data_IF_496171896726
#
_entry.id   IF_496171896726
#
_cell.length_a   1.000
_cell.length_b   1.000
_cell.length_c   1.000
_cell.angle_alpha   90.00
_cell.angle_beta   90.00
_cell.angle_gamma   90.00
#
_symmetry.space_group_name_H-M   'P 1'
#
loop_
_entity.id
_entity.type
_entity.pdbx_description
1 polymer ?
#
# COMPACT_ATOMS: atom_id res chain seq x y z
N UNK A 1 2.32 -19.49 -13.95
CA UNK A 1 3.30 -20.81 -14.08
C UNK A 1 4.41 -20.10 -14.95
N UNK A 2 5.40 -20.49 -15.40
CA UNK A 2 6.31 -19.83 -16.30
C UNK A 2 6.25 -19.77 -17.44
N UNK A 3 5.75 -20.81 -18.08
CA UNK A 3 5.22 -21.38 -19.25
C UNK A 3 3.58 -20.40 -20.00
N UNK A 4 3.35 -19.48 -19.22
CA UNK A 4 2.40 -18.49 -19.24
C UNK A 4 2.52 -17.17 -19.23
N UNK A 5 3.65 -17.01 -19.19
CA UNK A 5 4.15 -15.45 -19.05
C UNK A 5 4.28 -14.64 -20.49
N UNK A 6 4.64 -15.39 -21.68
CA UNK A 6 4.42 -15.08 -22.75
C UNK A 6 3.07 -14.78 -23.34
N UNK A 7 2.18 -15.77 -23.19
CA UNK A 7 0.89 -15.68 -23.67
C UNK A 7 0.47 -14.17 -22.72
N UNK A 8 0.82 -14.29 -21.06
CA UNK A 8 -0.09 -13.02 -20.61
C UNK A 8 0.33 -11.65 -21.01
N UNK A 9 1.84 -11.69 -21.46
CA UNK A 9 2.20 -10.59 -22.02
C UNK A 9 2.02 -10.20 -22.92
N UNK A 10 1.63 -11.21 -24.29
CA UNK A 10 0.70 -11.01 -25.29
C UNK A 10 -0.70 -10.27 -25.07
N UNK A 11 -1.69 -10.94 -24.00
CA UNK A 11 -3.05 -10.39 -23.57
C UNK A 11 -2.41 -9.19 -23.24
N UNK A 12 -1.65 -8.61 -22.85
CA UNK A 12 -1.85 -7.33 -22.10
C UNK A 12 -1.16 -6.14 -23.15
N UNK A 13 -0.58 -6.59 -24.04
CA UNK A 13 -0.52 -5.93 -25.34
C UNK A 13 -1.74 -5.38 -26.71
N UNK A 14 -2.32 -6.53 -26.48
CA UNK A 14 -3.62 -6.48 -27.06
C UNK A 14 -4.84 -5.77 -26.22
N UNK A 15 -4.66 -6.51 -25.16
CA UNK A 15 -5.82 -5.67 -24.24
C UNK A 15 -6.00 -4.54 -23.61
N UNK A 16 -4.40 -3.64 -23.86
CA UNK A 16 -4.17 -2.81 -22.89
C UNK A 16 -4.74 -1.47 -23.06
N UNK A 17 -4.99 -1.01 -24.60
CA UNK A 17 -5.34 -0.11 -24.73
C UNK A 17 -7.05 0.18 -24.77
N UNK A 18 -8.15 -0.66 -24.60
CA UNK A 18 -9.00 -0.88 -24.41
C UNK A 18 -9.21 -0.57 -23.11
N UNK A 19 -8.70 -1.15 -22.24
CA UNK A 19 -8.80 -1.22 -20.66
C UNK A 19 -8.29 0.20 -19.87
N UNK A 20 -6.97 1.00 -20.28
CA UNK A 20 -6.52 2.10 -20.17
C UNK A 20 -7.62 3.15 -20.89
N UNK A 21 -7.92 3.35 -21.68
CA UNK A 21 -8.91 4.13 -22.46
C UNK A 21 -10.73 3.98 -21.70
N UNK A 22 -10.63 3.14 -20.59
CA UNK A 22 -12.26 3.66 -19.91
C UNK A 22 -12.44 4.65 -19.08
N UNK A 23 -13.44 5.47 -18.93
CA UNK A 23 -13.52 6.52 -18.80
C UNK A 23 -14.06 5.77 -17.12
N UNK A 24 -13.18 6.89 -16.15
CA UNK A 24 -13.40 6.54 -14.72
C UNK A 24 -12.97 5.40 -13.90
N UNK A 25 -12.16 4.55 -14.81
CA UNK A 25 -11.53 3.41 -14.80
C UNK A 25 -10.64 3.45 -12.92
N UNK A 26 -10.20 2.70 -12.18
CA UNK A 26 -9.17 2.69 -11.12
C UNK A 26 -8.28 3.12 -11.95
N UNK A 27 -7.11 3.52 -10.66
CA UNK A 27 -5.85 3.22 -11.40
C UNK A 27 -5.32 2.07 -11.25
N UNK A 28 -4.35 1.56 -12.83
CA UNK A 28 -3.99 0.46 -13.35
C UNK A 28 -2.80 0.03 -12.89
N UNK A 29 -2.31 -1.03 -12.22
CA UNK A 29 -1.41 -1.84 -11.73
C UNK A 29 -0.36 -2.57 -12.80
N UNK A 30 0.77 -2.40 -13.40
CA UNK A 30 1.34 -3.92 -13.80
C UNK A 30 2.11 -4.72 -12.28
N UNK A 31 2.07 -5.85 -12.18
CA UNK A 31 3.12 -6.45 -11.92
C UNK A 31 3.93 -7.09 -12.36
N UNK A 32 5.32 -6.84 -12.92
CA UNK A 32 6.25 -7.36 -13.46
C UNK A 32 7.00 -8.66 -12.73
N UNK A 33 7.89 -9.62 -13.02
CA UNK A 33 8.44 -10.37 -12.76
C UNK A 33 10.02 -10.13 -12.28
N UNK A 34 10.13 -10.62 -11.35
CA UNK A 34 11.11 -10.25 -10.40
C UNK A 34 12.66 -9.94 -10.94
N UNK A 35 13.46 -8.85 -10.52
CA UNK A 35 14.63 -8.96 -10.74
C UNK A 35 15.47 -10.10 -10.69
N UNK A 36 16.55 -10.26 -11.76
CA UNK A 36 17.33 -11.46 -12.34
C UNK A 36 16.64 -12.41 -12.21
N UNK A 37 15.25 -12.28 -12.62
CA UNK A 37 14.69 -13.79 -13.85
C UNK A 37 14.70 -13.54 -15.90
N UNK A 38 14.73 -14.34 -16.01
CA UNK A 38 14.96 -14.37 -17.49
C UNK A 38 13.59 -13.07 -18.35
N UNK A 39 12.51 -12.90 -17.56
CA UNK A 39 11.37 -12.26 -18.17
C UNK A 39 11.35 -10.42 -17.81
N UNK A 40 12.53 -10.59 -16.89
CA UNK A 40 12.14 -9.03 -16.24
C UNK A 40 12.39 -8.11 -17.19
N UNK A 41 13.58 -7.96 -17.94
CA UNK A 41 13.54 -6.94 -18.92
C UNK A 41 12.91 -6.53 -20.01
N UNK A 42 12.07 -7.94 -20.37
CA UNK A 42 11.26 -8.28 -21.27
C UNK A 42 9.51 -7.31 -20.66
N UNK A 43 9.65 -7.00 -19.54
CA UNK A 43 8.09 -7.46 -18.66
C UNK A 43 8.37 -5.41 -18.29
N UNK A 44 9.77 -5.04 -18.38
CA UNK A 44 10.45 -3.66 -18.04
C UNK A 44 9.98 -3.00 -19.43
N UNK A 45 10.45 -3.50 -20.95
CA UNK A 45 10.05 -2.99 -21.93
C UNK A 45 7.95 -2.63 -22.23
N UNK A 46 8.13 -4.12 -21.83
CA UNK A 46 6.42 -3.87 -21.83
C UNK A 46 5.47 -2.81 -21.33
N UNK A 47 6.17 -2.33 -20.24
CA UNK A 47 5.89 -1.39 -18.80
C UNK A 47 6.34 -0.38 -19.73
N UNK A 48 6.90 0.08 -20.28
CA UNK A 48 7.36 1.38 -20.95
C UNK A 48 6.64 1.77 -21.77
N UNK A 49 6.42 0.69 -22.28
CA UNK A 49 5.01 1.04 -23.99
C UNK A 49 4.13 1.01 -23.64
N UNK A 50 3.66 0.59 -22.47
CA UNK A 50 1.90 0.44 -22.09
C UNK A 50 1.70 1.89 -21.02
N UNK A 51 2.60 2.23 -20.15
CA UNK A 51 2.62 3.41 -19.26
C UNK A 51 1.12 3.22 -18.16
N UNK A 52 1.25 2.16 -17.58
CA UNK A 52 0.22 1.83 -16.33
C UNK A 52 0.54 3.21 -15.29
N UNK A 53 -0.51 3.64 -14.68
CA UNK A 53 -0.33 4.36 -13.46
C UNK A 53 0.93 4.05 -12.83
N UNK A 54 1.26 3.20 -11.96
CA UNK A 54 2.17 2.34 -11.32
C UNK A 54 2.57 0.65 -11.58
N UNK A 55 4.33 0.77 -11.81
CA UNK A 55 4.68 -0.17 -11.33
C UNK A 55 4.80 -1.37 -10.13
N UNK A 56 4.31 -2.42 -10.09
CA UNK A 56 4.52 -3.11 -8.88
C UNK A 56 5.59 -3.64 -9.24
N UNK A 57 6.78 -3.83 -8.21
CA UNK A 57 8.14 -4.76 -8.31
C UNK A 57 8.23 -5.62 -7.31
N UNK A 58 7.85 -7.16 -7.50
CA UNK A 58 7.91 -8.11 -6.49
C UNK A 58 9.30 -8.37 -5.97
N UNK A 59 9.83 -9.00 -5.31
CA UNK A 59 10.91 -9.01 -4.21
C UNK A 59 12.04 -7.35 -4.47
N UNK A 60 11.45 -6.72 -4.38
CA UNK A 60 11.74 -5.45 -3.90
C UNK A 60 13.32 -5.73 -2.66
N UNK A 61 14.34 -6.11 -3.30
CA UNK A 61 15.50 -5.75 -2.53
C UNK A 61 16.49 -5.01 -2.90
N UNK A 62 16.86 -4.16 -3.89
CA UNK A 62 18.04 -3.56 -4.34
C UNK A 62 17.03 -2.01 -4.02
N UNK A 63 17.54 -1.25 -3.76
CA UNK A 63 17.44 0.11 -4.08
C UNK A 63 18.12 0.49 -5.25
N UNK A 64 19.21 0.16 -5.68
CA UNK A 64 19.93 0.68 -6.84
C UNK A 64 18.95 0.32 -8.11
N UNK A 65 18.43 -1.34 -7.76
CA UNK A 65 17.46 -1.91 -9.10
C UNK A 65 16.26 -1.05 -9.51
N UNK A 66 15.73 -0.68 -8.18
CA UNK A 66 14.46 0.33 -8.29
C UNK A 66 14.90 1.92 -8.87
N UNK A 67 15.89 2.66 -8.44
CA UNK A 67 16.54 3.48 -8.94
C UNK A 67 16.57 3.56 -10.71
N UNK A 68 17.44 2.20 -10.85
CA UNK A 68 17.47 2.19 -12.42
C UNK A 68 16.33 2.18 -13.34
N UNK A 69 15.27 0.94 -12.57
CA UNK A 69 13.85 0.88 -13.02
C UNK A 69 13.62 2.37 -13.11
N UNK A 70 13.58 3.25 -11.87
CA UNK A 70 12.28 4.49 -12.34
C UNK A 70 13.11 5.38 -13.37
N UNK A 71 14.78 5.13 -13.63
CA UNK A 71 15.11 6.08 -14.49
C UNK A 71 14.59 5.87 -15.63
N UNK A 72 14.55 4.22 -15.96
CA UNK A 72 13.96 3.75 -17.26
C UNK A 72 13.06 3.82 -17.39
N UNK A 73 11.74 4.22 -16.79
CA UNK A 73 10.28 3.89 -16.86
C UNK A 73 9.79 5.61 -16.88
N UNK A 74 10.59 6.57 -16.08
CA UNK A 74 11.01 7.94 -16.04
C UNK A 74 9.71 8.68 -14.88
N UNK A 75 9.08 9.63 -14.51
CA UNK A 75 8.61 9.70 -13.35
C UNK A 75 6.65 9.47 -13.62
N UNK A 76 6.33 9.35 -15.07
CA UNK A 76 4.82 8.90 -15.21
C UNK A 76 5.02 7.06 -14.87
N UNK A 77 5.86 6.81 -14.98
CA UNK A 77 5.20 5.09 -13.93
C UNK A 77 6.04 4.97 -12.28
N UNK A 78 5.24 5.38 -11.79
CA UNK A 78 5.90 4.96 -10.01
C UNK A 78 6.53 4.21 -9.38
N UNK A 79 6.76 3.77 -8.36
CA UNK A 79 7.08 2.17 -8.73
C UNK A 79 6.17 1.91 -6.95
N UNK A 80 5.82 0.64 -6.66
CA UNK A 80 5.44 -0.16 -5.44
C UNK A 80 6.44 -1.01 -5.55
N UNK A 81 6.98 -0.86 -4.37
CA UNK A 81 7.60 -1.92 -3.87
C UNK A 81 7.30 -3.24 -2.72
N UNK A 82 7.07 -4.23 -3.23
CA UNK A 82 6.40 -5.12 -2.19
C UNK A 82 7.74 -6.26 -1.77
N UNK A 83 7.73 -5.97 -0.56
CA UNK A 83 8.56 -6.65 0.67
C UNK A 83 7.96 -7.92 1.05
N UNK A 84 8.53 -8.92 0.44
CA UNK A 84 8.26 -10.16 0.59
C UNK A 84 9.37 -11.68 1.22
N UNK A 85 10.61 -10.97 1.07
CA UNK A 85 11.65 -11.15 1.49
C UNK A 85 12.42 -11.35 2.94
N UNK A 86 13.56 -11.79 3.27
CA UNK A 86 14.29 -10.78 4.47
C UNK A 86 15.14 -10.09 3.87
N UNK A 87 15.89 -9.97 2.45
CA UNK A 87 16.63 -9.05 2.32
C UNK A 87 16.03 -7.90 1.69
N UNK A 88 14.44 -8.10 1.32
CA UNK A 88 13.87 -6.80 0.85
C UNK A 88 12.92 -5.88 2.50
N UNK A 89 12.92 -7.22 3.56
CA UNK A 89 13.16 -6.23 4.89
C UNK A 89 14.23 -5.87 5.79
N UNK A 90 15.25 -6.56 5.41
CA UNK A 90 16.23 -5.48 5.57
C UNK A 90 16.97 -4.68 5.20
N UNK A 91 16.70 -4.35 3.99
CA UNK A 91 16.78 -3.29 2.90
C UNK A 91 15.79 -2.21 2.90
N UNK A 92 14.54 -2.04 3.65
CA UNK A 92 13.20 -1.39 3.36
C UNK A 92 13.56 -0.03 3.82
N UNK A 93 14.34 0.31 4.41
CA UNK A 93 14.70 2.26 4.52
C UNK A 93 15.55 2.32 3.58
N UNK A 94 16.81 1.82 3.39
CA UNK A 94 17.30 2.42 2.19
C UNK A 94 16.51 2.13 1.02
N UNK A 95 15.52 1.50 0.65
CA UNK A 95 14.42 1.63 0.09
C UNK A 95 13.46 2.29 -0.45
N UNK A 96 12.72 2.70 0.62
CA UNK A 96 12.02 3.64 0.77
C UNK A 96 12.67 5.08 0.87
N UNK A 97 13.77 5.45 1.13
CA UNK A 97 14.64 6.42 0.97
C UNK A 97 15.23 6.50 -0.42
N UNK A 98 15.10 5.42 -1.54
CA UNK A 98 15.55 6.17 -2.70
C UNK A 98 15.14 6.65 -3.28
N UNK A 99 13.82 7.67 -3.09
CA UNK A 99 13.20 8.34 -4.29
C UNK A 99 12.55 7.72 -5.48
N UNK A 100 12.61 6.35 -5.61
CA UNK A 100 12.34 5.88 -6.74
C UNK A 100 10.69 4.83 -6.61
N UNK A 101 10.46 4.82 -4.75
CA UNK A 101 9.31 4.15 -4.88
C UNK A 101 8.48 5.07 -4.54
N UNK A 102 7.05 5.08 -4.68
CA UNK A 102 5.99 5.55 -4.08
C UNK A 102 5.05 5.29 -2.86
N UNK A 103 5.16 3.95 -2.88
CA UNK A 103 4.48 2.98 -1.46
C UNK A 103 5.08 1.73 -1.49
N UNK A 104 5.58 1.20 -0.24
CA UNK A 104 5.01 -0.20 -0.19
C UNK A 104 4.34 -0.89 -0.09
N UNK A 105 4.76 -2.15 -0.24
CA UNK A 105 3.32 -3.56 -0.26
C UNK A 105 3.97 -4.47 0.50
N UNK A 106 3.23 -5.38 1.22
CA UNK A 106 3.95 -6.27 2.38
C UNK A 106 3.23 -7.43 1.46
N UNK A 107 4.28 -8.57 1.31
CA UNK A 107 3.66 -9.58 0.50
C UNK A 107 4.39 -10.89 1.71
N UNK A 108 2.92 -10.38 2.65
CA UNK A 108 3.32 -11.59 3.94
C UNK A 108 3.85 -12.73 3.71
N UNK A 109 2.53 -13.83 2.47
CA UNK A 109 3.35 -15.28 2.36
C UNK A 109 4.31 -15.16 2.24
N UNK A 110 4.75 -14.64 0.73
CA UNK A 110 6.44 -14.81 0.66
C UNK A 110 7.24 -14.60 1.32
N UNK A 111 6.57 -13.75 2.60
CA UNK A 111 7.99 -13.44 3.45
C UNK A 111 8.18 -14.20 4.52
N UNK A 112 6.86 -15.34 4.93
CA UNK A 112 7.01 -15.92 6.02
C UNK A 112 7.32 -17.00 5.49
N UNK A 113 7.54 -17.47 3.98
CA UNK A 113 7.88 -18.50 3.03
C UNK A 113 9.99 -18.53 3.41
N UNK A 114 10.10 -17.33 3.60
CA UNK A 114 11.33 -16.80 3.08
C UNK A 114 12.25 -16.76 4.68
N UNK A 115 11.36 -16.34 5.54
CA UNK A 115 11.79 -16.51 7.08
C UNK A 115 11.86 -17.49 7.62
N UNK A 116 10.71 -18.59 7.02
CA UNK A 116 10.69 -20.19 7.86
C UNK A 116 9.50 -19.54 8.89
N UNK A 117 9.14 -18.56 8.74
CA UNK A 117 7.85 -18.15 10.16
C UNK A 117 6.49 -19.08 9.67
N UNK A 118 5.85 -19.36 11.17
CA UNK A 118 4.63 -20.22 11.34
C UNK A 118 3.95 -19.58 12.40
N UNK A 119 2.87 -18.10 11.25
CA UNK A 119 2.29 -17.23 11.62
C UNK A 119 0.47 -17.94 12.50
N UNK A 120 0.68 -17.28 13.40
CA UNK A 120 -1.15 -17.74 13.95
C UNK A 120 -1.71 -16.93 13.11
N UNK A 121 -2.88 -17.45 12.98
CA UNK A 121 -4.08 -17.02 12.53
C UNK A 121 -4.19 -15.10 12.91
N UNK A 122 -3.88 -14.74 13.91
CA UNK A 122 -3.45 -12.80 14.06
C UNK A 122 -2.46 -12.58 13.29
N UNK A 123 -1.32 -13.55 13.00
CA UNK A 123 -0.25 -12.82 12.36
C UNK A 123 1.02 -12.19 13.42
N UNK A 124 0.38 -12.09 14.65
CA UNK A 124 1.16 -11.43 15.56
C UNK A 124 2.83 -11.08 15.59
N UNK A 125 3.27 -11.90 15.28
CA UNK A 125 4.70 -13.00 14.78
C UNK A 125 5.17 -11.67 14.00
N UNK A 126 4.24 -11.15 12.84
CA UNK A 126 4.92 -9.97 11.68
C UNK A 126 4.13 -8.59 12.33
N UNK A 127 3.98 -8.19 13.42
CA UNK A 127 3.81 -7.03 13.90
C UNK A 127 5.02 -5.90 13.74
N UNK A 128 6.57 -6.70 13.89
CA UNK A 128 7.55 -5.39 13.65
C UNK A 128 7.21 -5.51 11.92
N UNK A 129 7.22 -6.37 11.49
CA UNK A 129 7.73 -6.00 10.15
C UNK A 129 6.54 -5.03 9.41
N UNK A 130 5.03 -5.23 10.00
CA UNK A 130 4.30 -3.94 9.76
C UNK A 130 4.60 -2.83 10.30
N UNK A 131 5.22 -2.61 11.37
CA UNK A 131 5.57 -1.21 11.98
C UNK A 131 6.82 -0.84 11.20
N UNK A 132 7.93 -1.75 10.71
CA UNK A 132 9.13 -1.55 10.19
C UNK A 132 8.88 -0.47 8.70
N UNK A 133 7.76 -1.35 8.09
CA UNK A 133 7.57 -0.64 6.87
C UNK A 133 6.04 0.66 6.84
N UNK A 134 5.63 0.48 8.30
CA UNK A 134 5.04 2.06 8.23
C UNK A 134 6.41 3.32 8.98
N UNK A 135 6.98 2.69 9.61
CA UNK A 135 8.53 3.76 9.98
C UNK A 135 9.63 4.12 8.75
N UNK A 136 9.53 2.72 8.16
CA UNK A 136 9.91 3.16 6.84
C UNK A 136 9.54 3.94 5.40
N UNK A 137 8.03 4.19 5.61
CA UNK A 137 7.05 4.96 4.93
C UNK A 137 7.16 5.94 5.31
N UNK A 138 7.14 6.23 6.22
CA UNK A 138 7.13 7.82 6.84
C UNK A 138 8.65 8.16 6.73
N UNK A 139 9.41 7.93 6.71
CA UNK A 139 10.98 8.57 6.91
C UNK A 139 11.46 8.67 5.51
N UNK A 140 10.82 7.56 4.35
CA UNK A 140 10.82 8.23 3.10
C UNK A 140 9.97 8.99 2.47
N UNK A 141 9.08 9.77 3.27
CA UNK A 141 8.30 10.55 3.06
C UNK A 141 6.89 9.95 1.88
N UNK A 142 6.88 8.56 1.96
CA UNK A 142 6.15 7.98 1.38
C UNK A 142 4.63 7.72 1.49
N UNK A 143 3.54 7.27 0.60
CA UNK A 143 2.17 7.05 0.31
C UNK A 143 2.31 6.14 1.80
N UNK A 144 1.10 5.87 2.73
CA UNK A 144 1.49 4.65 4.26
C UNK A 144 1.18 3.50 3.24
N UNK A 145 1.47 2.34 4.12
CA UNK A 145 1.90 0.81 2.64
C UNK A 145 0.35 0.12 2.55
N UNK A 146 0.45 -0.61 2.08
CA UNK A 146 -0.58 -1.46 1.92
C UNK A 146 -0.10 -3.21 2.10
N UNK A 147 -1.11 -3.23 3.16
CA UNK A 147 -1.05 -4.89 3.91
C UNK A 147 -1.05 -5.81 2.92
N UNK A 148 -0.56 -7.04 3.27
CA UNK A 148 -1.15 -8.56 2.43
C UNK A 148 -2.14 -8.57 2.06
N UNK A 149 -2.22 -9.95 2.00
CA UNK A 149 -3.48 -10.66 1.51
C UNK A 149 -4.14 -11.33 2.67
N UNK A 150 -5.88 -11.38 2.59
CA UNK A 150 -6.79 -12.15 3.32
C UNK A 150 -6.46 -13.68 2.36
N UNK A 151 -6.91 -14.70 3.34
CA UNK A 151 -6.62 -15.89 2.16
C UNK A 151 -7.95 -16.59 1.84
N UNK A 152 -8.69 -16.68 3.26
CA UNK A 152 -9.90 -16.66 3.09
C UNK A 152 -10.88 -15.55 2.29
N UNK A 153 -10.98 -16.53 1.23
CA UNK A 153 -11.94 -15.52 -0.03
C UNK A 153 -13.10 -15.38 0.84
N UNK A 154 -14.00 -15.78 0.89
CA UNK A 154 -15.13 -16.23 1.74
C UNK A 154 -15.32 -15.69 3.14
N UNK A 155 -14.16 -15.56 4.15
CA UNK A 155 -14.56 -14.84 5.40
C UNK A 155 -14.66 -13.54 5.25
N UNK A 156 -15.63 -13.30 5.10
CA UNK A 156 -15.89 -11.61 5.75
C UNK A 156 -15.60 -10.93 6.92
N UNK A 157 -15.66 -11.99 7.54
CA UNK A 157 -15.04 -11.43 9.68
C UNK A 157 -13.72 -11.22 9.83
N UNK A 158 -12.90 -12.63 9.25
CA UNK A 158 -11.77 -12.60 8.67
C UNK A 158 -10.97 -11.42 8.09
N UNK A 159 -11.77 -11.30 7.17
CA UNK A 159 -11.01 -9.41 6.54
C UNK A 159 -10.97 -8.70 7.19
N UNK A 160 -12.75 -8.48 7.18
CA UNK A 160 -12.69 -6.60 8.54
C UNK A 160 -11.20 -6.92 9.85
N UNK A 161 -11.64 -8.33 10.26
CA UNK A 161 -9.93 -8.27 11.36
C UNK A 161 -8.64 -8.20 10.81
N UNK A 162 -8.47 -8.41 9.51
CA UNK A 162 -7.34 -8.40 9.06
C UNK A 162 -6.70 -7.05 9.22
N UNK A 163 -8.31 -6.69 8.10
CA UNK A 163 -7.95 -4.80 7.66
C UNK A 163 -7.97 -4.00 8.94
N UNK A 164 -8.69 -4.02 10.00
CA UNK A 164 -8.64 -3.28 11.36
C UNK A 164 -7.25 -3.34 11.49
N UNK A 165 -6.44 -4.46 11.86
CA UNK A 165 -5.11 -4.99 12.36
C UNK A 165 -4.17 -4.12 11.60
N UNK A 166 -4.42 -4.29 9.99
CA UNK A 166 -3.21 -3.14 9.12
C UNK A 166 -3.36 -1.70 9.43
N UNK A 167 -5.26 -1.07 9.69
CA UNK A 167 -5.01 0.33 9.71
C UNK A 167 -4.84 0.62 11.25
N UNK A 168 -4.64 -0.04 12.66
CA UNK A 168 -4.02 0.70 14.04
C UNK A 168 -2.52 0.37 13.39
N UNK A 169 -2.13 -0.61 13.15
CA UNK A 169 -0.33 -0.10 12.30
C UNK A 169 -0.13 1.39 11.63
N UNK A 170 -1.15 1.52 10.68
CA UNK A 170 -1.05 3.03 9.87
C UNK A 170 -0.92 2.63 8.19
N UNK A 171 -1.88 1.49 8.01
CA UNK A 171 -1.80 0.60 6.71
C UNK A 171 -2.71 1.67 6.14
N UNK A 172 -3.02 2.15 4.75
CA UNK A 172 -4.39 2.69 4.08
C UNK A 172 -4.45 2.04 3.37
N UNK A 173 -4.43 0.71 2.70
CA UNK A 173 -4.50 -0.12 1.53
C UNK A 173 -4.49 -1.49 2.26
N UNK A 174 -5.15 -2.77 1.77
CA UNK A 174 -4.94 -4.19 1.75
C UNK A 174 -5.19 -4.68 0.21
N UNK A 175 -4.56 -5.96 0.03
CA UNK A 175 -4.65 -6.33 -1.04
C UNK A 175 -5.39 -7.21 -1.27
N UNK A 176 -6.56 -7.41 -2.45
CA UNK A 176 -7.38 -8.51 -2.53
C UNK A 176 -7.17 -9.45 -3.81
N UNK A 177 -7.13 -10.31 -3.44
CA UNK A 177 -6.82 -11.92 -4.43
C UNK A 177 -8.20 -12.02 -5.10
N UNK A 178 -9.74 -11.36 -4.20
CA UNK A 178 -11.12 -12.26 -4.41
C UNK A 178 -11.93 -10.98 -4.94
N UNK A 179 -12.36 -10.63 -5.68
CA UNK A 179 -13.82 -9.29 -6.23
C UNK A 179 -14.49 -9.47 -5.02
N UNK A 180 -15.17 -10.54 -4.01
CA UNK A 180 -15.64 -10.43 -2.96
C UNK A 180 -15.06 -9.76 -1.95
N UNK A 181 -13.56 -9.04 -1.42
CA UNK A 181 -13.00 -8.70 -0.72
C UNK A 181 -13.02 -7.29 -1.01
N UNK A 182 -13.31 -6.79 -2.32
CA UNK A 182 -13.06 -4.97 -2.48
C UNK A 182 -14.00 -4.31 -1.75
N UNK A 183 -15.15 -4.57 -1.61
CA UNK A 183 -16.30 -4.13 -0.76
C UNK A 183 -15.78 -4.03 0.63
N UNK A 184 -15.84 -5.18 1.02
CA UNK A 184 -15.16 -5.22 3.02
C UNK A 184 -13.96 -4.72 3.33
N UNK A 185 -12.83 -4.45 1.60
CA UNK A 185 -11.87 -3.77 2.03
C UNK A 185 -12.40 -2.51 2.64
N UNK A 186 -13.04 -1.66 1.08
CA UNK A 186 -13.22 -0.15 1.33
C UNK A 186 -14.18 0.28 2.13
N UNK A 187 -15.06 -0.94 2.91
CA UNK A 187 -16.09 -0.55 3.92
C UNK A 187 -15.06 -0.33 5.37
N UNK A 188 -14.03 -1.35 5.23
CA UNK A 188 -13.45 -1.10 6.51
C UNK A 188 -11.96 -0.29 6.95
N UNK A 189 -11.55 0.12 5.14
CA UNK A 189 -11.09 1.69 5.44
C UNK A 189 -11.38 2.71 5.65
N UNK A 190 -12.43 2.74 5.37
CA UNK A 190 -13.48 4.12 5.81
C UNK A 190 -13.37 4.89 6.90
N UNK A 191 -13.11 5.71 7.57
CA UNK A 191 -13.27 6.45 8.31
C UNK A 191 -14.86 6.31 9.09
N UNK A 192 -15.36 5.79 10.40
CA UNK A 192 -16.61 5.28 10.66
C UNK A 192 -17.53 7.01 10.57
N UNK A 193 -18.39 6.77 10.82
CA UNK A 193 -19.19 8.25 11.02
C UNK A 193 -19.03 8.63 12.39
N UNK A 194 -18.90 8.05 13.82
CA UNK A 194 -18.26 8.77 15.17
C UNK A 194 -16.62 8.91 14.57
N UNK A 195 -16.24 8.43 14.15
CA UNK A 195 -14.43 8.89 13.73
C UNK A 195 -14.66 9.72 12.72
N UNK A 196 -15.68 10.23 11.78
CA UNK A 196 -15.48 11.56 11.08
C UNK A 196 -15.95 12.71 11.85
N UNK A 197 -17.46 12.46 12.44
CA UNK A 197 -18.22 13.53 13.76
C UNK A 197 -17.20 13.63 14.69
N UNK A 198 -16.42 12.90 15.10
CA UNK A 198 -14.87 13.36 16.37
C UNK A 198 -13.68 14.32 15.42
N UNK A 199 -13.40 14.40 14.18
CA UNK A 199 -12.67 14.81 13.62
C UNK A 199 -13.34 16.47 13.28
N UNK A 200 -14.54 16.72 12.78
CA UNK A 200 -15.04 17.63 12.31
C UNK A 200 -15.36 18.45 13.99
N UNK A 201 -15.81 17.70 14.46
CA UNK A 201 -16.11 18.37 16.18
C UNK A 201 -14.75 19.33 16.77
N UNK A 202 -13.08 18.14 16.82
CA UNK A 202 -12.52 19.02 16.87
C UNK A 202 -11.76 19.93 15.90
N UNK A 203 -11.58 20.04 14.74
CA UNK A 203 -11.44 20.92 13.92
C UNK A 203 -12.38 22.03 14.25
N UNK A 204 -13.54 22.20 14.52
CA UNK A 204 -14.47 23.06 14.47
C UNK A 204 -14.30 23.80 15.74
N UNK A 205 -13.78 23.09 16.96
CA UNK A 205 -13.41 23.66 18.24
C UNK A 205 -11.73 24.54 18.40
N UNK A 206 -11.16 24.17 17.48
CA UNK A 206 -9.77 24.48 17.54
C UNK A 206 -10.02 25.99 16.71
N UNK A 207 -10.94 26.36 15.50
CA UNK A 207 -11.24 27.19 15.16
C UNK A 207 -11.73 28.40 15.41
N UNK A 208 -12.82 27.88 16.44
CA UNK A 208 -13.60 28.83 17.33
C UNK A 208 -12.44 29.39 18.79
N UNK A 209 -11.53 28.85 19.12
CA UNK A 209 -10.53 29.16 20.00
C UNK A 209 -9.69 30.14 19.57
N UNK A 210 -9.21 30.61 18.66
CA UNK A 210 -8.01 31.05 17.69
C UNK A 210 -7.21 30.86 18.51
N UNK A 211 -5.70 32.12 18.12
CA UNK A 211 -4.74 31.51 18.52
C UNK A 211 -4.19 31.37 19.85
N UNK A 212 -3.68 30.13 20.28
CA UNK A 212 -3.21 30.07 21.75
C UNK A 212 -4.10 29.75 22.57
N UNK A 213 -5.37 29.39 22.20
CA UNK A 213 -6.31 28.73 23.06
C UNK A 213 -6.35 27.50 23.54
N UNK A 214 -6.15 26.97 25.21
CA UNK A 214 -6.52 25.47 25.01
C UNK A 214 -7.87 25.06 24.80
N UNK A 215 -7.91 24.07 23.95
CA UNK A 215 -9.29 23.41 23.16
C UNK A 215 -9.45 22.40 24.02
N UNK A 216 -10.88 21.98 24.39
CA UNK A 216 -10.87 20.27 24.99
C UNK A 216 -12.55 19.84 24.10
N UNK A 217 -12.07 18.58 23.61
CA UNK A 217 -13.37 18.17 22.96
C UNK A 217 -13.12 16.51 23.60
N UNK A 218 -14.77 16.30 23.97
CA UNK A 218 -15.25 15.25 25.10
C UNK A 218 -14.38 14.59 26.19
N UNK A 219 -13.94 15.81 27.01
CA UNK A 219 -12.89 15.69 28.18
C UNK A 219 -11.65 15.66 27.66
N UNK A 220 -10.96 15.62 26.47
CA UNK A 220 -9.64 15.39 26.19
C UNK A 220 -9.28 16.78 25.57
N UNK A 221 -8.15 16.82 26.36
CA UNK A 221 -7.21 17.90 25.69
C UNK A 221 -6.90 18.02 24.09
N UNK A 222 -7.42 19.18 23.25
CA UNK A 222 -6.56 18.98 21.30
C UNK A 222 -5.65 19.91 21.86
N UNK A 223 -4.63 19.39 21.20
CA UNK A 223 -2.98 19.47 20.62
C UNK A 223 -2.47 19.02 19.52
N UNK A 224 -1.48 19.46 18.63
CA UNK A 224 -1.05 19.58 17.71
C UNK A 224 -1.23 18.02 17.04
N UNK A 225 -1.13 17.07 17.67
CA UNK A 225 -1.39 15.33 17.43
C UNK A 225 -2.81 15.24 17.32
N UNK A 226 -3.46 16.06 18.17
CA UNK A 226 -5.04 15.10 17.72
C UNK A 226 -5.73 16.45 16.47
N UNK A 227 -5.49 17.37 16.48
CA UNK A 227 -5.72 18.04 15.22
C UNK A 227 -4.92 17.34 13.55
N UNK A 228 -3.74 16.74 13.43
CA UNK A 228 -3.20 16.17 13.27
C UNK A 228 -4.34 14.91 12.68
N UNK A 229 -4.56 13.96 13.50
CA UNK A 229 -5.34 12.84 13.30
C UNK A 229 -6.65 13.15 13.03
N UNK A 230 -7.22 14.68 13.16
CA UNK A 230 -8.79 15.10 12.58
C UNK A 230 -8.25 15.34 11.19
N UNK A 231 -7.44 16.00 10.50
CA UNK A 231 -7.31 16.38 9.62
C UNK A 231 -6.59 14.89 8.38
N UNK A 232 -5.98 14.04 9.35
CA UNK A 232 -5.94 12.85 8.55
C UNK A 232 -7.61 11.90 8.45
N UNK A 233 -8.03 11.85 9.31
CA UNK A 233 -9.61 11.32 9.33
C UNK A 233 -10.41 11.91 8.54
N UNK A 234 -10.34 13.18 8.08
CA UNK A 234 -10.96 14.00 7.40
C UNK A 234 -10.61 13.58 5.51
N UNK A 235 -9.56 13.55 5.58
CA UNK A 235 -9.09 13.86 4.24
C UNK A 235 -9.04 12.25 3.67
N UNK A 236 -9.07 11.44 4.54
CA UNK A 236 -9.47 9.86 4.12
C UNK A 236 -10.91 9.51 3.81
N UNK A 237 -12.36 10.50 3.96
CA UNK A 237 -13.13 10.45 3.72
C UNK A 237 -13.21 10.77 2.44
N UNK A 238 -12.45 11.49 1.87
CA UNK A 238 -12.64 12.05 0.23
C UNK A 238 -12.22 11.66 -0.56
N UNK A 239 -12.11 10.22 -0.29
CA UNK A 239 -11.40 9.39 -1.62
C UNK A 239 -12.44 8.13 -1.96
#
# INVERSE_FOLDING_TARGET
APAAKPAAAQALRAGWAAVAATPGRPPLLLRCNAAGTPWFDADVDLVAGLQPDALLVPKAESPAVLQALAARLGPAVPLLALIETAAGLDAVKPIAASGAVLRLVLGHLDLQADLGLQCADDERELDPVRLALVLASRLGGLSPPVDGVTVATDDAARLATDVQRAQRFGFTGKLCIHPRQVDGVHAALAPSPERLAWAQRVLAAVAQAGAGGAVQVDGKMVDAPVITLAHQVLAAARV
#
